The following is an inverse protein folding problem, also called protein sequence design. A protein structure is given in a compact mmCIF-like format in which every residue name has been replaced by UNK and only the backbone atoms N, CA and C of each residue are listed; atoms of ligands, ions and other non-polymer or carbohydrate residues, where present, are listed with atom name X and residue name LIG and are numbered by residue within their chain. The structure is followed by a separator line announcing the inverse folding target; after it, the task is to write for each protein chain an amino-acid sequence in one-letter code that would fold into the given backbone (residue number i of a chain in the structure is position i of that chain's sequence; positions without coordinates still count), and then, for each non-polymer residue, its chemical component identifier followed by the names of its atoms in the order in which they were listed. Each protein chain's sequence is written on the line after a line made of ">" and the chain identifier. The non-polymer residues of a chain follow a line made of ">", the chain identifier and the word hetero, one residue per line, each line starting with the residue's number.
data_IF_808388321133
#
_entry.id   IF_808388321133
#
_cell.length_a   1.000
_cell.length_b   1.000
_cell.length_c   1.000
_cell.angle_alpha   90.00
_cell.angle_beta   90.00
_cell.angle_gamma   90.00
#
_symmetry.space_group_name_H-M   'P 1'
#
loop_
_entity.id
_entity.type
_entity.pdbx_description
1 polymer ?
#
# COMPACT_ATOMS: atom_id res chain seq x y z
N UNK A 1 -10.43 40.96 -24.51
CA UNK A 1 -9.74 40.81 -23.60
C UNK A 1 -10.96 40.73 -22.61
N UNK A 2 -11.93 40.53 -22.56
CA UNK A 2 -13.49 40.79 -22.17
C UNK A 2 -13.87 39.39 -21.63
N UNK A 3 -13.97 38.89 -22.95
CA UNK A 3 -14.23 37.16 -23.74
C UNK A 3 -13.22 36.42 -23.43
N UNK A 4 -11.67 36.44 -23.02
CA UNK A 4 -10.97 35.96 -22.26
C UNK A 4 -10.88 35.62 -20.76
N UNK A 5 -11.10 36.71 -20.20
CA UNK A 5 -11.63 36.58 -18.31
C UNK A 5 -12.71 36.17 -18.42
N UNK A 6 -13.77 36.02 -18.71
CA UNK A 6 -14.61 35.38 -18.57
C UNK A 6 -14.71 34.19 -18.55
N UNK A 7 -13.57 33.06 -19.73
CA UNK A 7 -13.73 31.95 -19.72
C UNK A 7 -12.73 31.29 -18.58
N UNK A 8 -11.50 32.55 -18.52
CA UNK A 8 -10.90 31.85 -17.26
C UNK A 8 -11.57 31.72 -15.63
N UNK A 9 -12.41 32.79 -15.79
CA UNK A 9 -13.18 32.67 -14.51
C UNK A 9 -13.92 31.47 -14.00
N UNK A 10 -14.69 31.13 -15.65
CA UNK A 10 -15.77 30.09 -15.51
C UNK A 10 -14.58 28.44 -15.06
N UNK A 11 -13.91 28.82 -15.86
CA UNK A 11 -12.63 27.50 -15.73
C UNK A 11 -12.14 27.01 -14.32
N UNK A 12 -11.65 28.37 -13.42
CA UNK A 12 -11.28 28.52 -12.03
C UNK A 12 -12.67 27.83 -11.16
N UNK A 13 -14.40 28.34 -11.52
CA UNK A 13 -15.23 27.88 -10.31
C UNK A 13 -15.38 26.57 -10.71
N UNK A 14 -15.19 25.99 -12.18
CA UNK A 14 -15.82 24.72 -12.24
C UNK A 14 -14.02 23.88 -11.87
N UNK A 15 -13.35 23.68 -11.78
CA UNK A 15 -12.02 23.02 -10.67
C UNK A 15 -12.38 23.08 -9.15
N UNK A 16 -13.06 24.79 -8.72
CA UNK A 16 -13.22 24.82 -7.65
C UNK A 16 -14.19 23.67 -6.97
N UNK A 17 -15.46 24.06 -7.57
CA UNK A 17 -16.50 23.19 -8.12
C UNK A 17 -16.15 21.78 -7.48
N UNK A 18 -15.37 21.19 -8.40
CA UNK A 18 -14.61 19.96 -8.89
C UNK A 18 -13.76 19.23 -7.50
N UNK A 19 -13.01 19.86 -7.58
CA UNK A 19 -12.10 19.72 -6.55
C UNK A 19 -12.66 19.53 -4.93
N UNK A 20 -13.70 20.43 -4.70
CA UNK A 20 -15.18 20.16 -3.39
C UNK A 20 -15.90 18.95 -3.04
N UNK A 21 -15.77 18.80 -4.74
CA UNK A 21 -17.01 17.14 -4.87
C UNK A 21 -16.30 16.11 -4.50
N UNK A 22 -14.92 16.18 -5.08
CA UNK A 22 -14.01 14.88 -4.94
C UNK A 22 -13.79 14.58 -3.49
N UNK A 23 -13.18 15.95 -2.90
CA UNK A 23 -13.07 15.90 -1.73
C UNK A 23 -13.69 15.29 -0.52
N UNK A 24 -15.74 16.06 -0.81
CA UNK A 24 -16.60 15.29 -0.16
C UNK A 24 -16.68 13.52 -0.28
N UNK A 25 -16.54 13.53 -1.43
CA UNK A 25 -16.90 11.82 -1.93
C UNK A 25 -15.71 11.11 -0.90
N UNK A 26 -14.38 11.77 -0.61
CA UNK A 26 -13.10 11.01 -0.06
C UNK A 26 -13.98 11.02 1.38
N UNK A 27 -14.32 12.11 1.59
CA UNK A 27 -14.60 11.95 3.28
C UNK A 27 -15.46 11.65 3.53
N UNK A 28 -17.06 10.78 2.89
CA UNK A 28 -18.04 10.29 2.90
C UNK A 28 -17.75 8.98 2.96
N UNK A 29 -16.80 8.57 2.55
CA UNK A 29 -15.81 6.60 2.10
C UNK A 29 -15.66 7.30 3.06
N UNK A 30 -14.63 7.40 3.55
CA UNK A 30 -13.33 7.30 4.93
C UNK A 30 -14.25 7.10 6.28
N UNK A 31 -15.64 7.57 6.10
CA UNK A 31 -16.71 7.40 7.31
C UNK A 31 -17.51 6.04 7.12
N UNK A 32 -17.52 5.55 5.92
CA UNK A 32 -18.46 4.45 5.72
C UNK A 32 -17.57 3.45 5.63
N UNK A 33 -15.97 3.36 5.79
CA UNK A 33 -15.19 2.46 5.89
C UNK A 33 -14.21 2.24 7.25
N UNK A 34 -14.64 3.39 7.97
CA UNK A 34 -14.09 3.36 9.45
C UNK A 34 -12.26 3.49 9.49
N UNK A 35 -12.53 4.38 8.26
CA UNK A 35 -11.24 5.16 8.16
C UNK A 35 -9.93 5.36 9.54
N UNK A 36 -8.77 5.23 9.81
CA UNK A 36 -8.52 5.33 11.28
C UNK A 36 -6.81 6.55 10.50
N UNK A 37 -6.53 6.15 9.53
CA UNK A 37 -5.55 7.30 8.81
C UNK A 37 -5.86 6.28 7.19
N UNK A 38 -4.98 7.41 6.55
CA UNK A 38 -4.76 7.15 5.06
C UNK A 38 -3.45 7.63 4.90
N UNK A 39 -2.87 6.84 3.60
CA UNK A 39 -1.65 7.10 3.08
C UNK A 39 -1.31 6.98 1.18
N UNK A 40 -0.91 7.74 0.91
CA UNK A 40 -0.61 7.79 -0.39
C UNK A 40 0.28 6.25 -0.95
N UNK A 41 -0.35 5.57 -1.88
CA UNK A 41 0.41 4.57 -2.00
C UNK A 41 0.97 4.83 -3.47
N UNK A 42 2.12 4.35 -4.20
CA UNK A 42 3.00 4.43 -5.39
C UNK A 42 1.83 3.97 -6.79
N UNK A 43 2.13 4.03 -7.96
CA UNK A 43 1.22 3.14 -8.84
C UNK A 43 0.84 1.82 -8.84
N UNK A 44 -0.13 0.90 -8.42
CA UNK A 44 -0.71 -0.16 -8.76
C UNK A 44 -0.37 -1.13 -9.90
N UNK A 45 0.42 -1.93 -9.85
CA UNK A 45 1.09 -3.05 -10.91
C UNK A 45 0.16 -3.91 -11.03
N UNK A 46 -0.21 -4.68 -9.80
CA UNK A 46 -0.66 -6.17 -9.43
C UNK A 46 -1.08 -7.02 -8.21
N UNK A 47 -1.86 -7.41 -8.05
CA UNK A 47 -2.14 -8.50 -6.74
C UNK A 47 -3.17 -8.22 -5.94
N UNK A 48 -3.81 -7.28 -7.02
CA UNK A 48 -5.24 -7.37 -6.00
C UNK A 48 -6.47 -8.10 -5.95
N UNK A 49 -7.16 -9.11 -5.88
CA UNK A 49 -8.18 -10.03 -6.28
C UNK A 49 -9.12 -9.01 -7.20
N UNK A 50 -9.36 -7.49 -7.18
CA UNK A 50 -10.08 -6.72 -7.70
C UNK A 50 -10.05 -5.82 -8.81
N UNK A 51 -8.64 -5.99 -9.09
CA UNK A 51 -7.94 -5.34 -9.80
C UNK A 51 -6.76 -5.95 -10.60
N UNK A 52 -7.26 -6.11 -12.21
CA UNK A 52 -6.48 -6.55 -13.23
C UNK A 52 -5.81 -6.14 -14.43
N UNK A 53 -5.93 -4.57 -13.74
CA UNK A 53 -5.26 -3.55 -14.53
C UNK A 53 -4.42 -2.15 -13.71
N UNK A 54 -3.33 -1.87 -13.99
CA UNK A 54 -2.59 -0.92 -13.15
C UNK A 54 -3.41 0.48 -12.85
N UNK A 55 -2.62 0.71 -11.64
CA UNK A 55 -3.60 2.21 -11.31
C UNK A 55 -2.99 2.78 -10.82
N UNK A 56 -2.75 4.31 -11.34
CA UNK A 56 -1.71 5.39 -10.69
C UNK A 56 -2.35 6.10 -9.79
N UNK A 57 -1.88 6.89 -8.99
CA UNK A 57 -2.05 7.71 -7.91
C UNK A 57 -3.25 6.95 -6.84
N UNK A 58 -2.67 6.05 -6.36
CA UNK A 58 -3.50 4.76 -5.54
C UNK A 58 -3.39 5.22 -3.96
N UNK A 59 -4.50 5.45 -3.60
CA UNK A 59 -4.51 5.70 -2.08
C UNK A 59 -4.55 4.65 -1.49
N UNK A 60 -4.01 4.52 -0.04
CA UNK A 60 -3.98 3.24 0.57
C UNK A 60 -4.68 3.74 2.17
N UNK A 61 -6.22 3.50 2.16
CA UNK A 61 -7.07 3.72 3.64
C UNK A 61 -6.97 2.56 4.68
N UNK A 62 -6.68 3.17 5.57
CA UNK A 62 -5.92 2.28 6.90
C UNK A 62 -7.40 2.12 8.00
N UNK A 63 -7.77 0.37 8.11
CA UNK A 63 -8.79 0.39 8.93
C UNK A 63 -8.53 -0.45 9.96
N UNK A 64 -9.65 -0.61 11.04
CA UNK A 64 -9.28 -1.49 12.24
C UNK A 64 -8.60 -3.05 11.86
N UNK A 65 -8.87 -3.36 10.62
CA UNK A 65 -8.51 -4.66 10.03
C UNK A 65 -7.85 -4.77 9.06
N UNK A 66 -8.04 -3.91 7.96
CA UNK A 66 -8.02 -4.11 6.54
C UNK A 66 -6.94 -2.65 5.73
N UNK A 67 -6.24 -2.47 5.38
CA UNK A 67 -5.86 -2.29 4.48
C UNK A 67 -6.29 -2.09 2.98
N UNK A 68 -6.98 -0.63 2.37
CA UNK A 68 -7.71 -0.66 1.41
C UNK A 68 -7.94 0.54 0.45
N UNK A 69 -7.17 -0.06 -0.98
CA UNK A 69 -6.58 0.76 -1.88
C UNK A 69 -7.38 0.80 -2.66
N UNK A 70 -7.52 2.54 -3.16
CA UNK A 70 -8.69 3.13 -4.18
C UNK A 70 -7.54 3.82 -4.94
N UNK A 71 -8.15 3.68 -6.17
CA UNK A 71 -7.51 4.84 -7.32
C UNK A 71 -8.39 6.17 -7.34
N UNK A 72 -7.29 7.02 -8.14
CA UNK A 72 -8.05 8.43 -7.74
C UNK A 72 -8.85 8.84 -8.34
N UNK A 73 -9.98 7.72 -9.20
CA UNK A 73 -11.35 7.95 -9.34
C UNK A 73 -12.13 7.40 -8.38
N UNK A 74 -11.78 7.20 -6.98
CA UNK A 74 -12.26 6.40 -5.91
C UNK A 74 -12.77 5.49 -6.07
N UNK A 75 -12.49 4.57 -7.00
CA UNK A 75 -12.66 3.04 -7.28
C UNK A 75 -11.68 2.18 -6.45
N UNK A 76 -12.32 1.32 -5.53
CA UNK A 76 -11.41 0.14 -4.84
C UNK A 76 -10.88 -0.73 -5.54
N UNK A 77 -9.59 -0.68 -5.39
CA UNK A 77 -9.00 -1.84 -6.02
C UNK A 77 -8.96 -2.92 -5.27
N UNK A 78 -8.54 -2.98 -3.99
CA UNK A 78 -8.97 -4.22 -3.44
C UNK A 78 -8.87 -3.97 -1.74
N UNK A 79 -8.63 -4.80 -0.82
CA UNK A 79 -8.89 -4.91 0.69
C UNK A 79 -7.16 -5.92 0.70
N UNK A 80 -6.86 -5.81 1.84
CA UNK A 80 -5.51 -6.67 2.33
C UNK A 80 -6.23 -6.74 4.03
N UNK A 81 -5.99 -7.94 4.46
CA UNK A 81 -6.16 -8.11 5.90
C UNK A 81 -4.79 -7.70 6.57
N UNK A 82 -4.68 -6.92 7.76
CA UNK A 82 -3.76 -6.29 8.32
C UNK A 82 -2.89 -8.09 9.21
N UNK A 83 -3.54 -8.95 9.48
CA UNK A 83 -3.07 -9.76 10.30
C UNK A 83 -2.57 -11.16 9.28
N UNK A 84 -2.85 -11.54 7.75
CA UNK A 84 -2.54 -11.65 6.84
C UNK A 84 -1.26 -11.52 6.35
N UNK A 85 -0.60 -10.38 6.20
CA UNK A 85 0.61 -9.88 5.56
C UNK A 85 1.89 -10.53 6.74
N UNK A 86 2.35 -10.65 5.50
CA UNK A 86 3.52 -11.91 5.95
C UNK A 86 5.00 -10.73 6.52
N UNK A 87 4.75 -10.27 4.92
CA UNK A 87 6.23 -9.28 4.86
C UNK A 87 5.97 -8.10 4.08
N UNK A 88 6.70 -7.07 4.33
CA UNK A 88 6.68 -5.60 3.61
C UNK A 88 8.07 -5.80 2.78
N UNK A 89 7.98 -5.84 1.91
CA UNK A 89 9.31 -5.43 0.87
C UNK A 89 9.63 -4.00 0.03
N UNK A 90 10.74 -3.54 -0.16
CA UNK A 90 11.59 -2.42 -1.03
C UNK A 90 12.33 -3.10 -1.76
N UNK A 91 12.08 -2.95 -3.11
CA UNK A 91 12.79 -3.08 -4.04
C UNK A 91 13.19 -2.60 -4.94
N UNK A 92 14.61 -2.67 -5.60
CA UNK A 92 15.07 -2.07 -6.81
C UNK A 92 15.01 -3.16 -8.34
N UNK A 93 14.26 -2.33 -9.14
CA UNK A 93 14.03 -3.27 -10.36
C UNK A 93 14.98 -3.39 -11.55
N UNK A 94 16.43 -1.96 -11.06
CA UNK A 94 17.79 -1.76 -11.84
C UNK A 94 18.17 -3.19 -11.72
N UNK A 95 18.52 -4.27 -10.73
CA UNK A 95 19.65 -5.77 -10.47
C UNK A 95 19.38 -6.54 -11.36
N UNK A 96 18.24 -6.35 -12.29
CA UNK A 96 17.65 -7.72 -13.30
C UNK A 96 18.31 -7.13 -14.68
N UNK A 97 18.36 -6.02 -14.58
CA UNK A 97 18.39 -5.19 -16.48
C UNK A 97 19.80 -5.19 -16.41
N UNK A 98 20.78 -4.98 -15.52
CA UNK A 98 22.22 -4.84 -15.93
C UNK A 98 23.23 -6.45 -15.89
N UNK A 99 22.91 -6.99 -15.89
CA UNK A 99 23.86 -8.73 -15.99
C UNK A 99 23.66 -9.14 -17.64
N UNK A 100 21.70 -8.67 -18.34
CA UNK A 100 22.12 -8.77 -19.13
C UNK A 100 22.46 -7.74 -20.53
N UNK A 101 22.91 -6.74 -19.91
CA UNK A 101 23.62 -5.29 -20.90
C UNK A 101 25.14 -5.74 -20.72
N UNK A 102 25.85 -6.44 -19.44
CA UNK A 102 27.45 -6.64 -19.87
C UNK A 102 27.61 -8.05 -20.80
N UNK A 103 26.61 -9.16 -21.06
CA UNK A 103 26.95 -9.81 -21.69
C UNK A 103 26.40 -9.20 -23.17
N UNK A 104 25.53 -8.52 -23.55
CA UNK A 104 25.42 -7.76 -24.96
C UNK A 104 26.82 -6.85 -25.19
N UNK A 105 27.23 -6.02 -24.06
CA UNK A 105 28.49 -5.17 -24.54
C UNK A 105 29.60 -6.51 -24.55
N UNK A 106 29.77 -7.73 -23.69
CA UNK A 106 30.94 -8.42 -24.16
C UNK A 106 30.78 -9.34 -25.48
N UNK A 107 29.33 -8.90 -26.00
CA UNK A 107 29.47 -9.91 -27.75
C UNK A 107 29.55 -8.63 -28.66
N UNK A 108 29.21 -7.59 -28.38
CA UNK A 108 29.16 -6.63 -29.12
C UNK A 108 30.40 -5.44 -29.63
N UNK A 109 31.12 -5.63 -28.86
CA UNK A 109 32.59 -5.39 -28.49
C UNK A 109 32.43 -3.19 -28.41
N UNK A 110 33.42 -2.92 -29.38
CA UNK A 110 33.74 -1.79 -29.52
C UNK A 110 32.56 -0.70 -30.50
N UNK A 111 31.61 -1.45 -30.60
CA UNK A 111 30.40 -1.29 -31.65
C UNK A 111 29.43 -0.77 -30.26
N UNK A 112 29.21 -1.16 -29.14
CA UNK A 112 28.61 -0.76 -28.32
C UNK A 112 28.10 0.53 -27.44
N UNK A 113 29.05 1.15 -27.66
CA UNK A 113 29.03 2.50 -27.39
C UNK A 113 28.03 3.79 -28.00
N UNK A 114 27.02 3.22 -28.30
CA UNK A 114 25.58 4.07 -28.66
C UNK A 114 24.68 4.11 -27.18
N UNK A 115 25.46 4.66 -26.13
CA UNK A 115 24.24 4.73 -24.94
C UNK A 115 22.88 4.88 -25.15
N UNK A 116 21.92 4.47 -24.86
CA UNK A 116 20.76 4.77 -24.80
C UNK A 116 20.33 5.53 -23.75
N UNK A 117 20.48 6.97 -24.25
CA UNK A 117 19.72 8.03 -23.10
C UNK A 117 18.34 7.92 -22.86
N UNK A 118 17.53 7.33 -22.23
CA UNK A 118 16.61 6.93 -21.15
C UNK A 118 16.81 7.75 -20.19
N UNK A 119 16.22 8.35 -19.65
CA UNK A 119 16.21 9.09 -18.27
C UNK A 119 15.28 7.70 -17.67
N UNK A 120 16.50 7.05 -16.81
CA UNK A 120 15.97 5.76 -15.85
C UNK A 120 15.65 6.64 -14.38
N UNK A 121 14.11 7.21 -14.33
CA UNK A 121 13.88 7.19 -13.24
C UNK A 121 13.93 5.84 -12.62
N UNK A 122 14.39 6.33 -11.49
CA UNK A 122 14.74 5.30 -10.36
C UNK A 122 13.39 4.62 -9.88
N UNK A 123 13.23 3.58 -9.87
CA UNK A 123 11.56 3.15 -10.01
C UNK A 123 12.03 1.95 -8.61
N UNK A 124 11.10 1.91 -8.00
CA UNK A 124 11.14 1.16 -6.52
C UNK A 124 10.34 0.55 -6.27
N UNK A 125 9.97 -1.13 -6.36
CA UNK A 125 9.02 -1.56 -5.74
C UNK A 125 8.51 -1.86 -4.15
N UNK A 126 7.32 -1.59 -4.18
CA UNK A 126 6.96 -2.09 -2.57
C UNK A 126 5.70 -3.05 -2.82
N UNK A 127 7.03 -4.33 -2.43
CA UNK A 127 5.52 -5.80 -2.43
C UNK A 127 5.18 -5.89 -0.85
N UNK A 128 3.61 -6.11 -1.16
CA UNK A 128 3.08 -6.65 0.40
C UNK A 128 3.01 -8.09 0.37
N UNK A 129 3.58 -9.15 0.75
CA UNK A 129 3.56 -10.21 0.84
C UNK A 129 2.58 -10.74 1.91
N UNK A 130 0.96 -11.57 1.56
CA UNK A 130 -0.02 -11.80 2.47
C UNK A 130 -0.55 -13.57 1.84
N UNK A 131 -1.26 -13.51 3.02
CA UNK A 131 -2.27 -14.57 2.41
C UNK A 131 -3.75 -14.31 2.36
N UNK A 132 -4.28 -14.93 1.28
CA UNK A 132 -5.42 -14.40 0.83
C UNK A 132 -6.54 -15.51 1.99
N UNK A 133 -7.83 -14.91 2.23
CA UNK A 133 -9.03 -16.36 2.61
C UNK A 133 -9.29 -17.84 2.68
N UNK A 134 -8.07 -18.08 1.69
CA UNK A 134 -7.83 -19.48 1.12
C UNK A 134 -6.63 -20.01 1.57
N UNK A 135 -5.96 -19.01 2.54
CA UNK A 135 -4.57 -19.65 2.81
C UNK A 135 -3.92 -19.74 1.46
N UNK A 136 -4.01 -19.15 0.19
CA UNK A 136 -2.73 -18.82 -1.04
C UNK A 136 -2.26 -17.46 -0.95
N UNK A 137 -0.79 -17.83 -1.40
CA UNK A 137 0.11 -16.52 -1.00
C UNK A 137 -0.14 -15.50 -2.04
N UNK A 138 0.21 -14.34 -1.79
CA UNK A 138 -0.63 -12.86 -2.65
C UNK A 138 1.00 -11.98 -2.40
N UNK A 139 0.85 -11.85 -3.90
CA UNK A 139 1.87 -10.39 -3.42
C UNK A 139 0.93 -9.42 -4.21
N UNK A 140 1.17 -8.34 -3.54
CA UNK A 140 0.55 -6.96 -4.24
C UNK A 140 1.85 -6.04 -4.48
N UNK A 141 1.89 -5.37 -5.73
CA UNK A 141 2.93 -4.48 -6.34
C UNK A 141 2.64 -3.14 -6.19
N UNK A 142 3.98 -2.28 -5.62
CA UNK A 142 3.55 -0.69 -6.21
C UNK A 142 4.30 -0.39 -6.00
N UNK A 143 4.23 0.70 -7.21
CA UNK A 143 5.59 1.01 -7.88
C UNK A 143 5.99 2.86 -7.64
N UNK A 144 6.86 3.70 -7.16
CA UNK A 144 7.59 4.05 -7.05
C UNK A 144 8.22 5.27 -8.29
N UNK A 145 8.29 5.98 -8.70
CA UNK A 145 9.22 6.65 -9.52
C UNK A 145 9.24 8.08 -9.13
N UNK A 146 10.51 8.31 -9.81
CA UNK A 146 11.22 9.75 -9.32
C UNK A 146 12.31 10.01 -8.52
N UNK A 147 13.17 11.44 -8.31
CA UNK A 147 13.87 11.52 -7.27
C UNK A 147 14.39 10.61 -6.14
N UNK A 148 13.13 11.07 -5.61
CA UNK A 148 12.27 10.74 -3.77
C UNK A 148 11.78 8.72 -4.35
N UNK A 149 11.66 8.47 -5.16
CA UNK A 149 11.15 6.91 -5.11
C UNK A 149 11.79 5.71 -3.81
N UNK A 150 12.55 5.72 -3.97
CA UNK A 150 13.61 4.89 -2.40
C UNK A 150 12.90 5.31 -1.13
N UNK A 151 12.89 6.17 -0.99
CA UNK A 151 12.48 7.53 -0.11
C UNK A 151 11.08 7.37 0.56
N UNK A 152 10.16 7.88 -0.88
CA UNK A 152 8.89 7.68 -0.69
C UNK A 152 8.60 5.73 -0.45
N UNK A 153 9.13 4.93 -0.84
CA UNK A 153 8.58 3.64 -1.03
C UNK A 153 9.18 2.78 0.07
N UNK A 154 10.48 3.39 1.10
CA UNK A 154 10.84 3.18 2.51
C UNK A 154 9.61 3.65 3.68
N UNK A 155 9.78 5.04 3.36
CA UNK A 155 9.23 5.63 4.00
C UNK A 155 7.16 4.87 4.14
N UNK A 156 6.65 4.41 2.97
CA UNK A 156 5.48 3.89 3.20
C UNK A 156 5.75 2.55 3.86
N UNK A 157 6.74 1.77 3.66
CA UNK A 157 6.77 0.40 4.13
C UNK A 157 7.14 0.81 5.18
N UNK A 158 7.42 1.05 6.12
CA UNK A 158 7.43 1.63 7.46
C UNK A 158 6.49 2.04 8.02
N UNK A 159 5.48 2.82 7.36
CA UNK A 159 4.17 3.56 7.65
C UNK A 159 3.24 1.97 7.71
N UNK A 160 3.34 1.42 7.05
CA UNK A 160 2.28 0.55 6.97
C UNK A 160 2.56 -0.80 7.97
N UNK A 161 4.05 -0.81 8.33
CA UNK A 161 4.65 -1.87 9.13
C UNK A 161 3.90 -1.15 10.53
N UNK A 162 3.85 -0.14 10.95
CA UNK A 162 3.24 -0.09 12.19
C UNK A 162 2.26 -0.44 12.47
N UNK A 163 1.54 -0.37 11.49
CA UNK A 163 0.00 -0.97 11.91
C UNK A 163 -0.28 -2.64 11.36
N UNK A 164 0.78 -3.13 10.63
CA UNK A 164 0.51 -4.28 11.04
C UNK A 164 1.28 -5.09 12.24
N UNK A 165 2.35 -4.21 13.03
CA UNK A 165 2.69 -4.67 14.33
C UNK A 165 1.44 -4.92 15.59
N UNK A 166 0.76 -3.43 15.08
CA UNK A 166 -0.77 -3.19 16.15
C UNK A 166 -2.11 -4.29 15.70
N UNK A 167 -1.94 -5.18 14.55
CA UNK A 167 -2.65 -5.52 14.32
C UNK A 167 -2.67 -6.86 14.66
N UNK A 168 -1.64 -7.65 14.54
CA UNK A 168 -0.68 -9.45 14.74
C UNK A 168 -0.97 -9.07 16.89
N UNK A 169 -0.36 -7.96 17.36
CA UNK A 169 -0.61 -7.80 19.03
C UNK A 169 -1.82 -7.89 19.35
N UNK A 170 -2.63 -7.40 18.74
CA UNK A 170 -4.36 -7.56 19.21
C UNK A 170 -4.62 -8.98 18.57
N UNK A 171 -4.35 -9.44 17.74
CA UNK A 171 -4.85 -10.97 17.27
C UNK A 171 -3.78 -11.86 18.23
N UNK A 172 -3.33 -11.00 19.07
CA UNK A 172 -2.32 -12.57 20.22
C UNK A 172 -3.28 -12.40 21.23
N UNK A 173 -4.05 -11.60 21.72
CA UNK A 173 -4.95 -11.43 22.93
C UNK A 173 -6.03 -11.78 23.18
N UNK A 174 -6.51 -12.43 24.33
CA UNK A 174 -7.35 -12.45 24.56
C UNK A 174 -8.22 -12.79 25.91
N UNK A 175 -9.17 -12.25 26.25
CA UNK A 175 -9.94 -11.84 27.70
C UNK A 175 -9.84 -13.56 28.52
N UNK A 176 -9.81 -13.09 29.48
CA UNK A 176 -9.42 -14.01 30.89
C UNK A 176 -11.22 -14.40 31.02
N UNK A 177 -11.72 -15.54 30.73
CA UNK A 177 -12.97 -15.86 31.33
C UNK A 177 -13.34 -15.93 32.95
N UNK A 178 -12.49 -15.82 33.80
CA UNK A 178 -12.50 -15.76 35.16
C UNK A 178 -12.68 -14.15 35.58
N UNK A 179 -11.80 -13.41 35.14
CA UNK A 179 -11.07 -12.07 36.12
C UNK A 179 -11.41 -11.20 34.45
N UNK A 180 -11.99 -11.31 33.86
CA UNK A 180 -12.15 -10.17 32.11
C UNK A 180 -10.81 -9.84 32.17
N UNK A 181 -9.72 -9.76 32.81
CA UNK A 181 -8.09 -9.41 32.30
C UNK A 181 -7.88 -9.61 30.94
N UNK A 182 -7.09 -8.68 30.11
CA UNK A 182 -6.21 -8.78 28.76
C UNK A 182 -5.39 -9.80 28.96
N UNK A 183 -4.92 -10.89 28.21
CA UNK A 183 -4.03 -11.99 28.38
C UNK A 183 -3.75 -12.37 26.99
N UNK A 184 -2.40 -13.00 27.02
CA UNK A 184 -1.93 -13.83 25.54
C UNK A 184 -2.99 -14.81 25.37
N UNK A 185 -3.17 -15.02 23.68
CA UNK A 185 -4.42 -16.05 23.56
C UNK A 185 -3.61 -17.46 23.65
N UNK A 186 -2.38 -17.45 23.34
CA UNK A 186 -1.85 -18.49 23.81
C UNK A 186 -1.30 -19.18 25.76
N UNK A 187 -1.22 -18.09 26.36
CA UNK A 187 -1.81 -18.33 27.52
C UNK A 187 -2.54 -19.42 28.55
N UNK A 188 -1.81 -20.16 28.77
CA UNK A 188 -2.42 -21.35 29.62
C UNK A 188 -2.71 -21.08 31.04
N UNK A 189 -2.50 -20.56 31.62
CA UNK A 189 -2.70 -19.75 33.10
C UNK A 189 -2.71 -18.43 32.84
N UNK A 190 -3.51 -18.14 33.31
CA UNK A 190 -4.14 -16.46 33.62
C UNK A 190 -2.79 -15.86 34.58
N UNK A 191 -2.12 -14.82 34.10
CA UNK A 191 -1.38 -14.24 35.22
C UNK A 191 -1.65 -13.68 36.39
N UNK A 192 -3.28 -12.90 36.51
CA UNK A 192 -3.70 -11.92 37.20
C UNK A 192 -4.58 -12.79 38.28
N UNK A 193 -5.06 -14.22 37.97
CA UNK A 193 -6.18 -14.33 38.79
C UNK A 193 -5.86 -16.23 38.89
N UNK A 194 -4.30 -16.49 38.29
CA UNK A 194 -4.19 -17.86 38.76
C UNK A 194 -4.74 -19.02 38.11
N UNK A 195 -5.78 -19.08 37.41
CA UNK A 195 -6.51 -19.91 36.59
C UNK A 195 -6.18 -20.73 35.56
N UNK A 196 -6.51 -21.64 35.36
CA UNK A 196 -5.60 -22.04 34.29
C UNK A 196 -7.15 -22.45 33.15
N UNK A 197 -6.65 -21.81 32.57
CA UNK A 197 -7.31 -21.29 30.86
C UNK A 197 -7.24 -23.04 29.85
N UNK A 198 -8.46 -23.87 29.67
CA UNK A 198 -8.66 -24.69 29.21
C UNK A 198 -8.51 -23.95 27.84
N UNK A 199 -7.70 -25.19 27.15
CA UNK A 199 -7.61 -24.88 25.50
C UNK A 199 -8.90 -25.14 24.89
N UNK A 200 -10.19 -24.47 24.51
CA UNK A 200 -11.06 -24.63 23.76
C UNK A 200 -10.51 -24.94 22.39
#
# INVERSE_FOLDING_TARGET
>A
MYEILTLIVIFLVLAVVWGINVAKKSEKRDKEIGAIDDCPIGKFIAGLPCADEPATDVDCVITKNHFVFFSETNKELGKIPRNSINQIIVDDKTKITQRLTVTRMLTLGIFSLAAPKRKTFIEFCLVIDWQDNRGIRQNTIFEFTGDDANKNANRTANYLQKYITVAQALDDVKTCPYCAETIKKAAKVCRFCNRDLETA
#
